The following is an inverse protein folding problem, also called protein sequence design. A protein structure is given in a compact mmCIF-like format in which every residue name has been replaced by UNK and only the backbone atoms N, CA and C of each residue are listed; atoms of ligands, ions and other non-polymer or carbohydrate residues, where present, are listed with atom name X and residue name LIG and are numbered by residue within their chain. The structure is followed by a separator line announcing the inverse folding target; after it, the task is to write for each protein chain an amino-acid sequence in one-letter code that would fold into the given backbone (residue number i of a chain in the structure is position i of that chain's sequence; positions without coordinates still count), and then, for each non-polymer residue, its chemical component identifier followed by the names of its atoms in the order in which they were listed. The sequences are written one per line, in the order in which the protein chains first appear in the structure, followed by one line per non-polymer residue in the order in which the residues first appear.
data_IF_602932605341
#
_entry.id   IF_602932605341
#
_cell.length_a   1.000
_cell.length_b   1.000
_cell.length_c   1.000
_cell.angle_alpha   90.00
_cell.angle_beta   90.00
_cell.angle_gamma   90.00
#
_symmetry.space_group_name_H-M   'P 1'
#
loop_
_entity.id
_entity.type
_entity.pdbx_description
1 polymer ?
#
# COMPACT_ATOMS: atom_id res chain seq x y z
N UNK A 1 -21.03 -3.67 -9.25
CA UNK A 1 -19.95 -3.58 -7.96
C UNK A 1 -20.53 -5.15 -7.30
N UNK A 2 -19.37 -5.43 -6.16
CA UNK A 2 -20.17 -6.11 -5.44
C UNK A 2 -19.37 -7.92 -5.84
N UNK A 3 -18.25 -7.76 -6.67
CA UNK A 3 -17.43 -8.92 -6.76
C UNK A 3 -16.04 -8.80 -6.68
N UNK A 4 -15.70 -9.74 -5.42
CA UNK A 4 -13.93 -9.45 -5.27
C UNK A 4 -12.94 -10.57 -6.59
N UNK A 5 -12.37 -9.76 -6.79
CA UNK A 5 -10.96 -10.54 -7.86
C UNK A 5 -9.81 -10.92 -6.93
N UNK A 6 -9.35 -12.47 -7.22
CA UNK A 6 -7.63 -11.93 -6.42
C UNK A 6 -7.25 -11.94 -7.50
N UNK A 7 -5.85 -10.88 -7.40
CA UNK A 7 -4.98 -10.81 -8.39
C UNK A 7 -4.06 -12.22 -7.83
N UNK A 8 -3.04 -12.66 -8.44
CA UNK A 8 -1.80 -13.27 -8.50
C UNK A 8 -0.94 -13.28 -9.44
N UNK A 9 -0.10 -12.41 -8.76
CA UNK A 9 0.82 -12.25 -9.64
C UNK A 9 2.32 -13.37 -9.60
N UNK A 10 2.53 -13.97 -10.82
CA UNK A 10 4.06 -14.81 -11.42
C UNK A 10 4.70 -14.61 -10.73
N UNK A 11 5.31 -15.30 -9.44
CA UNK A 11 7.13 -14.87 -8.77
C UNK A 11 7.72 -14.54 -9.51
N UNK A 12 8.19 -15.05 -11.21
CA UNK A 12 9.27 -14.86 -11.65
C UNK A 12 9.30 -12.86 -12.18
N UNK A 13 7.62 -12.75 -11.96
CA UNK A 13 7.78 -10.61 -11.78
C UNK A 13 7.71 -10.17 -10.74
N UNK A 14 8.30 -10.77 -9.68
CA UNK A 14 8.57 -10.19 -8.16
C UNK A 14 10.23 -9.90 -8.18
N UNK A 15 10.47 -8.93 -8.10
CA UNK A 15 12.09 -8.76 -7.79
C UNK A 15 12.38 -8.94 -6.36
N UNK A 16 12.46 -10.21 -6.26
CA UNK A 16 13.01 -10.46 -4.83
C UNK A 16 14.26 -10.05 -3.96
N UNK A 17 15.02 -9.33 -4.83
CA UNK A 17 16.21 -9.05 -4.07
C UNK A 17 16.14 -7.47 -4.37
N UNK A 18 15.28 -6.79 -4.94
CA UNK A 18 14.38 -5.69 -4.07
C UNK A 18 13.39 -5.36 -3.09
N UNK A 19 13.93 -4.65 -2.46
CA UNK A 19 13.28 -4.48 -0.87
C UNK A 19 11.75 -3.62 -1.05
N UNK A 20 12.29 -2.67 -2.14
CA UNK A 20 10.81 -1.98 -2.57
C UNK A 20 10.26 -2.29 -3.21
N UNK A 21 10.98 -2.75 -4.79
CA UNK A 21 10.24 -2.97 -5.49
C UNK A 21 9.22 -4.72 -5.44
N UNK A 22 9.13 -5.86 -4.77
CA UNK A 22 8.79 -6.52 -4.30
C UNK A 22 7.55 -6.39 -3.64
N UNK A 23 7.39 -5.02 -3.15
CA UNK A 23 6.11 -4.90 -1.87
C UNK A 23 4.84 -4.95 -3.00
N UNK A 24 4.24 -5.32 -2.66
CA UNK A 24 2.59 -5.83 -3.32
C UNK A 24 2.19 -4.28 -3.66
N UNK A 25 2.22 -2.80 -2.81
CA UNK A 25 1.82 -1.58 -3.19
C UNK A 25 3.02 -1.11 -4.56
N UNK A 26 4.51 -1.60 -4.65
CA UNK A 26 5.18 -1.03 -5.74
C UNK A 26 4.84 -2.01 -7.02
N UNK A 27 4.66 -3.55 -6.98
CA UNK A 27 3.60 -4.58 -7.95
C UNK A 27 2.53 -3.58 -8.49
N UNK A 28 1.84 -3.23 -7.53
CA UNK A 28 0.60 -2.64 -7.83
C UNK A 28 0.64 -1.21 -8.80
N UNK A 29 1.54 -1.11 -8.36
CA UNK A 29 1.54 0.87 -9.45
C UNK A 29 2.00 0.24 -10.28
N UNK A 30 3.49 -0.75 -10.31
CA UNK A 30 4.23 -0.75 -11.68
C UNK A 30 3.38 -1.43 -12.95
N UNK A 31 2.75 -2.41 -12.28
CA UNK A 31 1.91 -3.26 -13.09
C UNK A 31 0.29 -2.58 -13.83
N UNK A 32 -0.03 -2.19 -12.80
CA UNK A 32 -1.32 -1.81 -12.90
C UNK A 32 -1.69 -0.03 -13.13
N UNK A 33 -1.16 0.19 -11.87
CA UNK A 33 -1.57 2.19 -12.13
C UNK A 33 -0.67 2.64 -12.65
N UNK A 34 -0.12 2.49 -13.23
CA UNK A 34 1.06 3.63 -14.06
C UNK A 34 0.16 3.00 -15.21
N UNK A 35 1.06 1.43 -15.96
CA UNK A 35 0.66 1.32 -17.56
C UNK A 35 -0.87 0.87 -17.67
N UNK A 36 -1.95 0.97 -16.58
CA UNK A 36 -3.04 0.94 -17.16
C UNK A 36 -3.99 1.69 -17.06
N UNK A 37 -4.12 2.31 -15.78
CA UNK A 37 -4.63 3.50 -15.37
C UNK A 37 -4.02 4.68 -15.67
N UNK A 38 -3.18 4.99 -15.67
CA UNK A 38 -2.24 6.01 -16.45
C UNK A 38 -2.10 7.18 -15.24
N UNK A 39 -2.10 6.66 -13.70
CA UNK A 39 -1.42 7.51 -12.85
C UNK A 39 -0.13 6.93 -12.06
N UNK A 40 0.50 7.97 -12.56
CA UNK A 40 2.12 8.23 -12.23
C UNK A 40 2.39 8.82 -10.91
N UNK A 41 1.67 9.81 -10.85
CA UNK A 41 2.08 10.16 -9.25
C UNK A 41 0.60 10.25 -8.51
N UNK A 42 0.61 8.58 -7.57
CA UNK A 42 -0.62 9.30 -6.54
C UNK A 42 -0.56 10.54 -5.64
N UNK A 43 0.33 11.13 -5.48
CA UNK A 43 0.07 12.35 -4.14
C UNK A 43 -0.54 13.37 -4.91
N UNK A 44 -0.55 13.32 -6.18
CA UNK A 44 -1.25 14.63 -6.81
C UNK A 44 -2.35 14.25 -7.64
N UNK A 45 -2.70 13.16 -8.15
CA UNK A 45 -3.32 12.69 -8.85
C UNK A 45 -4.86 12.33 -8.49
N UNK A 46 -6.12 13.10 -8.81
CA UNK A 46 -7.32 13.05 -8.19
C UNK A 46 -8.13 11.96 -8.28
N UNK A 47 -7.63 11.10 -9.25
CA UNK A 47 -8.67 10.11 -9.60
C UNK A 47 -8.06 8.91 -8.99
N UNK A 48 -7.29 9.07 -7.83
CA UNK A 48 -6.85 8.01 -6.91
C UNK A 48 -7.13 8.32 -5.45
N UNK A 49 -7.64 7.44 -4.43
CA UNK A 49 -8.25 7.70 -3.25
C UNK A 49 -7.12 6.58 -2.34
N UNK A 50 -7.49 7.02 -0.63
CA UNK A 50 -6.93 5.88 0.06
C UNK A 50 -7.94 5.64 1.07
N UNK A 51 -8.37 4.44 1.70
CA UNK A 51 -8.91 4.09 2.80
C UNK A 51 -7.91 4.28 3.89
N UNK A 52 -8.25 4.46 4.85
CA UNK A 52 -7.44 4.07 5.86
C UNK A 52 -7.90 3.13 6.92
N UNK A 53 -6.66 2.64 7.60
CA UNK A 53 -7.08 0.73 8.04
C UNK A 53 -8.22 0.59 8.69
N UNK A 54 -8.67 1.59 9.60
CA UNK A 54 -9.72 1.73 10.48
C UNK A 54 -11.39 1.86 9.64
N UNK A 55 -11.52 1.88 8.41
CA UNK A 55 -12.56 2.05 7.90
C UNK A 55 -12.38 0.62 6.90
N UNK A 56 -11.37 -0.50 6.80
CA UNK A 56 -11.31 -1.22 6.13
C UNK A 56 -11.97 -1.72 4.90
N UNK A 57 -12.21 -3.03 4.87
CA UNK A 57 -12.86 -3.43 3.16
C UNK A 57 -14.42 -2.49 2.97
N UNK A 58 -15.41 -2.60 4.17
CA UNK A 58 -16.48 -2.34 3.92
C UNK A 58 -16.88 -0.86 3.01
N UNK A 59 -15.57 0.41 3.48
CA UNK A 59 -15.73 1.85 3.00
C UNK A 59 -14.83 1.54 0.93
N UNK A 60 -13.74 0.75 0.96
CA UNK A 60 -13.42 -0.04 -0.31
C UNK A 60 -14.96 0.01 -0.99
N UNK A 61 -15.54 -1.13 -0.62
CA UNK A 61 -16.87 -1.43 -1.52
C UNK A 61 -17.74 -0.52 -1.95
N UNK A 62 -17.75 0.62 -0.66
CA UNK A 62 -19.19 1.55 -0.46
C UNK A 62 -18.92 2.67 -1.63
N UNK A 63 -17.53 2.75 -1.79
CA UNK A 63 -17.15 3.84 -2.92
C UNK A 63 -17.28 3.05 -4.24
N UNK A 64 -17.18 2.20 -4.53
CA UNK A 64 -17.09 1.23 -5.86
C UNK A 64 -18.59 1.03 -6.00
N UNK A 65 -19.36 0.54 -5.14
CA UNK A 65 -20.79 0.57 -5.17
C UNK A 65 -21.57 1.94 -5.45
N UNK A 66 -21.46 2.98 -4.57
CA UNK A 66 -22.05 4.10 -4.79
C UNK A 66 -21.86 4.82 -6.46
N UNK A 67 -20.96 4.64 -7.02
CA UNK A 67 -20.08 4.93 -8.20
C UNK A 67 -19.15 6.09 -7.69
N UNK A 68 -18.75 6.11 -6.60
CA UNK A 68 -17.57 7.22 -6.36
C UNK A 68 -16.16 6.74 -6.85
N UNK A 69 -16.30 6.12 -7.14
CA UNK A 69 -14.32 5.07 -7.80
C UNK A 69 -15.05 3.92 -8.63
N UNK A 70 -14.56 4.08 -9.29
CA UNK A 70 -14.15 3.01 -10.34
C UNK A 70 -14.17 1.31 -10.39
N UNK A 71 -13.14 1.38 -9.23
CA UNK A 71 -12.39 0.15 -8.94
C UNK A 71 -11.82 0.28 -7.61
N UNK A 72 -11.61 -0.54 -6.63
CA UNK A 72 -10.59 -0.75 -5.54
C UNK A 72 -10.15 -1.89 -5.15
N UNK A 73 -8.67 -1.37 -4.97
CA UNK A 73 -7.56 -2.66 -4.40
C UNK A 73 -7.06 -2.68 -2.85
N UNK A 74 -7.37 -4.20 -2.24
CA UNK A 74 -7.04 -4.05 -1.35
C UNK A 74 -5.45 -4.96 -0.89
N UNK A 75 -4.86 -4.55 -0.51
CA UNK A 75 -3.23 -5.50 -0.44
C UNK A 75 -3.02 -5.97 0.78
N UNK A 76 -1.85 -7.04 0.72
CA UNK A 76 -1.92 -7.93 2.10
C UNK A 76 -1.18 -6.61 3.06
N UNK A 77 -0.97 -6.85 4.66
CA UNK A 77 -0.27 -5.66 5.28
C UNK A 77 1.03 -6.15 4.84
N UNK A 78 2.01 -5.45 4.57
CA UNK A 78 3.59 -5.20 4.38
C UNK A 78 3.80 -6.14 5.73
N UNK A 79 5.00 -6.98 5.60
CA UNK A 79 5.14 -7.69 7.16
C UNK A 79 6.40 -6.63 7.36
N UNK A 80 6.77 -6.63 9.23
CA UNK A 80 7.79 -6.45 9.61
C UNK A 80 9.09 -6.88 8.48
N UNK A 81 9.26 -7.94 8.62
CA UNK A 81 10.43 -8.56 7.91
C UNK A 81 10.51 -7.29 6.68
N UNK A 82 9.64 -6.90 5.61
CA UNK A 82 10.02 -6.18 4.29
C UNK A 82 10.20 -4.52 4.68
N UNK A 83 9.16 -4.03 5.99
CA UNK A 83 10.15 -2.81 6.58
C UNK A 83 11.21 -2.70 6.84
N UNK A 84 11.37 -3.75 7.53
CA UNK A 84 12.89 -3.91 8.23
C UNK A 84 14.23 -4.16 7.19
N UNK A 85 13.68 -4.80 6.29
CA UNK A 85 14.76 -5.23 4.80
C UNK A 85 14.59 -3.77 4.21
N UNK A 86 13.63 -2.70 3.70
CA UNK A 86 13.83 -1.67 3.20
C UNK A 86 14.74 -0.19 4.01
N UNK A 87 14.67 -0.46 5.19
CA UNK A 87 15.66 0.20 6.35
C UNK A 87 16.91 -0.22 6.66
N UNK A 88 17.04 -1.55 6.41
CA UNK A 88 18.14 -1.65 6.17
C UNK A 88 19.14 -1.63 4.79
N UNK A 89 18.31 -1.13 3.68
CA UNK A 89 19.03 -0.94 2.31
C UNK A 89 19.14 0.11 2.32
N UNK A 90 18.72 1.17 3.57
CA UNK A 90 18.98 2.67 3.43
C UNK A 90 17.76 3.29 2.52
N UNK A 91 16.46 2.60 2.25
CA UNK A 91 15.44 2.86 1.32
C UNK A 91 14.44 3.66 2.10
N UNK A 92 13.48 4.00 1.48
CA UNK A 92 11.89 4.90 1.97
C UNK A 92 10.70 4.02 2.12
N UNK A 93 9.84 4.06 2.63
CA UNK A 93 8.85 2.80 1.63
C UNK A 93 7.95 3.86 0.88
N UNK A 94 7.37 3.01 -0.05
CA UNK A 94 6.63 3.48 -0.77
C UNK A 94 5.35 4.27 0.07
N UNK A 95 5.03 5.40 -0.51
CA UNK A 95 3.52 6.30 -0.26
C UNK A 95 2.72 5.66 -0.04
N UNK A 96 1.99 5.20 0.96
CA UNK A 96 1.15 4.83 1.60
C UNK A 96 0.80 3.25 1.39
N UNK A 97 2.01 2.62 2.02
CA UNK A 97 2.00 1.73 1.81
C UNK A 97 1.92 0.60 3.20
N UNK A 98 1.93 0.90 4.40
CA UNK A 98 1.77 0.79 5.70
C UNK A 98 0.70 1.89 6.60
N UNK A 99 0.42 0.91 7.76
CA UNK A 99 -0.78 1.59 8.07
C UNK A 99 -0.52 1.20 9.52
N UNK A 100 -0.05 2.27 10.76
CA UNK A 100 -0.10 2.25 12.56
C UNK A 100 -0.98 2.27 12.90
N UNK A 101 -1.31 1.47 13.74
CA UNK A 101 -2.40 1.61 14.81
C UNK A 101 -1.27 1.07 16.46
N UNK A 102 -2.10 1.95 17.53
CA UNK A 102 -1.86 3.56 17.14
C UNK A 102 -0.91 4.08 16.23
N UNK A 103 -1.24 4.94 15.31
CA UNK A 103 -0.21 6.21 15.37
C UNK A 103 0.66 6.47 16.46
N UNK A 104 1.63 6.41 16.23
CA UNK A 104 3.14 6.71 17.23
C UNK A 104 2.71 8.00 18.00
N UNK A 105 2.64 8.20 19.19
CA UNK A 105 2.32 9.14 19.81
C UNK A 105 3.39 10.74 18.80
N UNK A 106 2.99 11.41 18.77
CA UNK A 106 4.11 12.30 18.17
C UNK A 106 4.58 12.92 20.05
N UNK A 107 6.07 13.00 19.73
CA UNK A 107 6.88 12.76 21.28
C UNK A 107 6.81 11.63 22.05
N UNK A 108 7.32 10.54 21.50
CA UNK A 108 7.97 9.41 22.50
C UNK A 108 9.02 9.72 22.89
N UNK A 109 9.52 10.21 24.13
CA UNK A 109 11.13 9.82 24.41
C UNK A 109 11.52 8.48 24.95
N UNK A 110 12.18 7.92 24.55
CA UNK A 110 12.68 6.75 25.44
C UNK A 110 14.49 7.18 25.96
N UNK A 111 14.36 7.30 26.92
CA UNK A 111 15.39 7.71 27.79
C UNK A 111 16.01 6.02 28.26
N UNK A 112 16.75 5.35 28.08
CA UNK A 112 17.21 4.22 28.86
C UNK A 112 17.65 4.91 30.25
N UNK A 113 17.32 4.63 31.16
CA UNK A 113 17.45 4.59 32.26
C UNK A 113 18.71 3.62 32.83
N UNK A 114 20.24 3.91 33.34
CA UNK A 114 21.06 3.40 33.62
C UNK A 114 20.80 2.58 35.26
#
# INVERSE_FOLDING_TARGET
GGRWYRLRLPAERIPAEDPVARLDVSLLAEHLIAPVLGITDPRRDPRIGFVGGVRGLGELERRVDSGEMAVAFSLHPTRMEDLMAVADAGRVMPPKSTWFEPKLADGLVSHVID
#
